data_IF_975808937812
#
_entry.id   IF_975808937812
#
_cell.length_a   1.000
_cell.length_b   1.000
_cell.length_c   1.000
_cell.angle_alpha   90.00
_cell.angle_beta   90.00
_cell.angle_gamma   90.00
#
_symmetry.space_group_name_H-M   'P 1'
#
loop_
_entity.id
_entity.type
_entity.pdbx_description
1 polymer ?
#
# COMPACT_ATOMS: atom_id res chain seq x y z
N UNK A 1 -22.27 -8.88 -8.12
CA UNK A 1 -20.91 -7.98 -8.40
C UNK A 1 -20.02 -8.60 -8.43
N UNK A 2 -19.32 -9.23 -9.42
CA UNK A 2 -18.46 -10.70 -9.56
C UNK A 2 -16.55 -10.00 -9.42
N UNK A 3 -16.21 -9.08 -10.25
CA UNK A 3 -15.59 -8.17 -9.12
C UNK A 3 -15.09 -7.44 -8.08
N UNK A 4 -16.11 -7.24 -7.17
CA UNK A 4 -16.11 -7.34 -6.12
C UNK A 4 -15.56 -8.38 -5.12
N UNK A 5 -16.47 -9.18 -5.47
CA UNK A 5 -16.31 -10.97 -4.82
C UNK A 5 -14.70 -11.54 -5.00
N UNK A 6 -14.44 -11.40 -6.36
CA UNK A 6 -13.21 -11.64 -6.44
C UNK A 6 -11.49 -10.94 -5.78
N UNK A 7 -12.02 -9.16 -5.96
CA UNK A 7 -11.06 -9.12 -4.91
C UNK A 7 -11.62 -9.35 -3.48
N UNK A 8 -12.17 -9.28 -3.05
CA UNK A 8 -11.85 -10.21 -1.61
C UNK A 8 -11.55 -11.06 -1.22
N UNK A 9 -11.70 -12.17 -2.16
CA UNK A 9 -11.32 -13.35 -2.40
C UNK A 9 -9.98 -13.90 -3.01
N UNK A 10 -9.05 -12.91 -3.37
CA UNK A 10 -8.11 -12.84 -3.95
C UNK A 10 -6.92 -12.52 -2.81
N UNK A 11 -5.42 -13.05 -3.11
CA UNK A 11 -4.04 -12.98 -2.71
C UNK A 11 -3.76 -12.14 -3.49
N UNK A 12 -3.11 -10.77 -2.72
CA UNK A 12 -2.22 -9.81 -3.37
C UNK A 12 -0.87 -10.20 -3.22
N UNK A 13 0.30 -9.97 -3.97
CA UNK A 13 1.31 -10.53 -3.85
C UNK A 13 2.35 -9.10 -3.48
N UNK A 14 2.54 -8.58 -2.48
CA UNK A 14 3.81 -7.21 -2.80
C UNK A 14 5.33 -8.01 -3.50
N UNK A 15 6.49 -6.99 -3.73
CA UNK A 15 6.92 -7.56 -3.92
C UNK A 15 8.10 -7.29 -2.88
N UNK A 16 9.58 -7.82 -2.61
CA UNK A 16 10.17 -8.12 -1.36
C UNK A 16 10.91 -7.03 -0.83
N UNK A 17 10.64 -5.59 -1.71
CA UNK A 17 11.00 -4.54 -1.37
C UNK A 17 10.00 -3.75 -0.23
N UNK A 18 9.06 -4.10 -0.64
CA UNK A 18 7.39 -3.59 -0.11
C UNK A 18 7.43 -4.36 1.05
N UNK A 19 7.64 -5.99 1.44
CA UNK A 19 7.50 -6.39 2.13
C UNK A 19 9.05 -6.09 3.27
N UNK A 20 9.83 -5.91 3.24
CA UNK A 20 11.04 -5.19 3.82
C UNK A 20 10.66 -3.80 4.56
N UNK A 21 9.79 -2.92 3.74
CA UNK A 21 9.34 -1.78 4.00
C UNK A 21 8.36 -1.74 5.53
N UNK A 22 7.31 -2.76 5.04
CA UNK A 22 6.34 -3.26 6.11
C UNK A 22 6.64 -3.57 7.41
N UNK A 23 7.56 -4.72 7.40
CA UNK A 23 8.29 -4.90 8.48
C UNK A 23 8.69 -4.01 9.26
N UNK A 24 9.53 -2.72 8.44
CA UNK A 24 10.43 -1.84 9.00
C UNK A 24 9.58 -0.90 9.93
N UNK A 25 8.24 -0.48 9.13
CA UNK A 25 7.30 0.36 9.26
C UNK A 25 6.70 0.05 11.12
N UNK A 26 6.23 -1.30 10.38
CA UNK A 26 5.10 -2.36 11.64
C UNK A 26 5.91 -2.62 12.75
N UNK A 27 7.27 -2.56 12.63
CA UNK A 27 7.86 -2.23 13.94
C UNK A 27 8.32 -1.25 14.78
N UNK A 28 8.44 -0.09 13.91
CA UNK A 28 8.64 1.24 14.18
C UNK A 28 7.32 2.00 15.09
N UNK A 29 6.10 1.75 14.23
CA UNK A 29 4.75 2.07 14.71
C UNK A 29 4.23 1.42 15.77
N UNK A 30 4.68 -0.09 16.51
CA UNK A 30 4.55 -1.09 17.11
C UNK A 30 2.65 -1.29 16.58
N UNK A 31 2.72 -1.86 15.34
CA UNK A 31 1.45 -2.43 14.90
C UNK A 31 1.29 -3.78 13.93
N UNK A 32 0.57 -3.93 12.95
CA UNK A 32 0.92 -5.23 12.08
C UNK A 32 1.05 -4.69 10.88
N UNK A 33 1.96 -5.41 9.97
CA UNK A 33 2.01 -5.23 8.59
C UNK A 33 0.85 -4.55 7.99
N UNK A 34 -0.45 -5.76 8.64
CA UNK A 34 -1.74 -5.22 7.85
C UNK A 34 -2.50 -4.15 8.25
N UNK A 35 -1.92 -3.15 9.36
CA UNK A 35 -2.91 -1.82 9.17
C UNK A 35 -1.43 -0.98 8.56
N UNK A 36 -0.40 -1.12 8.61
CA UNK A 36 0.11 -0.69 7.55
C UNK A 36 -0.02 -0.47 6.47
N UNK A 37 -0.19 -1.70 5.96
CA UNK A 37 -1.01 -1.76 4.24
C UNK A 37 -2.22 -1.15 4.44
N UNK A 38 -2.91 -1.41 4.80
CA UNK A 38 -4.54 -0.13 4.88
C UNK A 38 -4.15 1.41 4.73
N UNK A 39 -2.80 1.52 5.69
CA UNK A 39 -3.10 3.09 5.54
C UNK A 39 -2.20 3.60 4.17
N UNK A 40 -0.93 2.78 4.20
CA UNK A 40 -0.56 3.23 2.66
C UNK A 40 -1.26 2.66 1.54
N UNK A 41 -2.21 1.65 1.78
CA UNK A 41 -3.59 2.17 0.07
C UNK A 41 -4.32 3.21 0.31
N UNK A 42 -4.58 3.93 1.74
CA UNK A 42 -5.18 5.26 1.66
C UNK A 42 -4.73 6.45 1.40
N UNK A 43 -3.42 6.17 1.80
CA UNK A 43 -2.45 7.66 0.96
C UNK A 43 -2.43 7.72 -0.29
N UNK A 44 -1.99 6.28 -0.93
CA UNK A 44 -1.64 6.35 -2.06
C UNK A 44 -3.39 6.96 -3.29
N UNK A 45 -3.98 6.08 -3.13
CA UNK A 45 -5.26 6.65 -3.44
C UNK A 45 -5.92 7.70 -2.86
N UNK A 46 -5.55 8.64 -2.16
CA UNK A 46 -5.62 9.96 -1.84
C UNK A 46 -4.55 10.81 -2.63
N UNK A 47 -3.50 10.29 -2.95
CA UNK A 47 -2.48 10.88 -3.77
C UNK A 47 -2.47 10.59 -5.61
N UNK A 48 -3.88 10.09 -5.58
CA UNK A 48 -4.04 10.08 -7.25
C UNK A 48 -3.93 8.78 -7.59
N UNK A 49 -4.09 8.62 -9.36
CA UNK A 49 -4.01 7.37 -9.98
C UNK A 49 -2.66 7.10 -9.89
N UNK A 50 -2.62 5.57 -10.33
CA UNK A 50 -1.13 5.34 -10.59
C UNK A 50 -1.79 4.15 -11.39
N UNK A 51 -0.42 3.26 -12.12
CA UNK A 51 -0.45 2.95 -12.81
C UNK A 51 -0.48 1.23 -12.45
N UNK A 52 -1.02 0.48 -13.45
CA UNK A 52 -1.25 -0.84 -13.00
C UNK A 52 0.55 -1.71 -13.06
N UNK A 53 1.41 -1.16 -13.57
CA UNK A 53 2.57 -1.59 -13.30
C UNK A 53 3.67 -1.27 -13.26
N UNK A 54 3.13 0.14 -11.54
CA UNK A 54 4.01 0.74 -11.05
C UNK A 54 4.60 -0.33 -10.31
N UNK A 55 5.88 -0.01 -9.93
CA UNK A 55 6.76 -1.02 -9.18
C UNK A 55 7.51 -0.03 -7.98
N UNK A 56 7.95 -0.73 -6.53
CA UNK A 56 8.65 -0.04 -5.98
C UNK A 56 10.23 -0.11 -6.10
N UNK A 57 11.13 1.00 -5.96
CA UNK A 57 12.32 1.30 -6.05
C UNK A 57 12.59 1.56 -4.71
N UNK A 58 14.10 1.39 -4.54
CA UNK A 58 14.95 1.67 -3.11
C UNK A 58 15.50 2.36 -3.38
N UNK A 59 15.19 3.69 -1.90
CA UNK A 59 15.67 4.89 -2.48
C UNK A 59 17.10 4.66 -1.41
N UNK A 60 18.30 5.88 -1.46
CA UNK A 60 18.94 5.89 -1.00
C UNK A 60 19.50 5.77 0.21
N UNK A 61 18.60 6.52 0.95
CA UNK A 61 18.31 6.44 2.36
C UNK A 61 17.70 5.38 2.87
N UNK A 62 17.60 4.34 2.07
CA UNK A 62 17.19 2.87 3.03
C UNK A 62 18.42 1.72 2.69
N UNK A 63 19.87 2.66 2.39
CA UNK A 63 20.61 1.46 2.24
C UNK A 63 20.46 0.62 3.31
N UNK A 64 20.17 1.05 4.76
CA UNK A 64 20.19 0.23 6.45
C UNK A 64 19.05 -0.80 6.45
N UNK A 65 18.11 -0.63 5.51
CA UNK A 65 16.99 -1.21 5.36
C UNK A 65 17.19 -3.13 5.28
N UNK A 66 17.16 -4.13 5.89
CA UNK A 66 17.06 -5.51 5.77
C UNK A 66 16.42 -6.05 4.54
N UNK A 67 17.27 -6.07 3.59
CA UNK A 67 16.66 -7.11 2.20
C UNK A 67 15.60 -8.57 3.02
N UNK A 68 14.88 -8.24 2.60
CA UNK A 68 13.69 -9.29 2.64
C UNK A 68 13.74 -10.59 1.07
N UNK A 69 13.81 -11.71 1.49
CA UNK A 69 13.49 -12.26 -0.37
C UNK A 69 11.86 -12.75 -0.58
N UNK A 70 11.41 -13.34 0.75
CA UNK A 70 10.03 -13.12 -0.20
C UNK A 70 8.65 -12.42 -0.05
N UNK A 71 7.86 -12.45 -0.79
CA UNK A 71 6.71 -11.51 -1.19
C UNK A 71 5.83 -11.14 0.03
N UNK A 72 5.23 -10.32 0.19
CA UNK A 72 4.46 -10.31 1.30
C UNK A 72 2.82 -10.97 0.86
N UNK A 73 2.15 -11.65 1.03
CA UNK A 73 1.02 -12.13 0.81
C UNK A 73 0.06 -11.84 1.81
N UNK A 74 -1.19 -10.80 0.89
CA UNK A 74 -2.21 -10.47 1.97
C UNK A 74 -3.29 -10.57 1.03
N UNK A 75 -4.69 -11.03 1.70
CA UNK A 75 -5.86 -11.01 1.12
C UNK A 75 -6.65 -10.27 0.99
N UNK A 76 -7.20 -9.75 -0.25
CA UNK A 76 -8.18 -8.70 -0.33
C UNK A 76 -9.06 -8.42 0.74
N UNK A 77 -9.62 -9.41 1.61
CA UNK A 77 -10.58 -9.23 2.70
C UNK A 77 -10.04 -8.54 3.84
N UNK A 78 -8.57 -8.99 4.08
CA UNK A 78 -7.72 -8.35 5.23
C UNK A 78 -7.24 -6.95 4.58
N UNK A 79 -6.69 -6.54 3.66
CA UNK A 79 -5.68 -5.45 2.97
C UNK A 79 -7.31 -4.21 3.24
N UNK A 80 -8.92 -4.81 2.34
CA UNK A 80 -9.63 -3.98 1.97
C UNK A 80 -10.83 -4.13 3.53
N UNK A 81 -10.26 -4.84 4.14
CA UNK A 81 -11.58 -5.19 5.06
C UNK A 81 -13.17 -5.29 4.99
N UNK A 82 -14.27 -4.35 5.61
CA UNK A 82 -15.29 -4.41 4.83
C UNK A 82 -15.84 -3.20 3.69
N UNK A 83 -14.63 -2.78 3.05
CA UNK A 83 -14.41 -1.08 2.98
C UNK A 83 -14.38 -0.99 1.54
N UNK A 84 -14.10 -2.22 0.81
CA UNK A 84 -13.88 -2.47 -0.31
C UNK A 84 -14.72 -1.41 -1.50
N UNK A 85 -15.59 -1.59 -1.27
CA UNK A 85 -16.68 -0.35 -1.86
C UNK A 85 -16.23 1.02 -1.80
N UNK A 86 -15.99 1.44 -1.02
CA UNK A 86 -15.37 2.38 -0.28
C UNK A 86 -14.23 3.08 -1.00
N UNK A 87 -13.20 1.83 -1.35
CA UNK A 87 -11.66 2.18 -1.54
C UNK A 87 -11.90 2.27 -3.48
N UNK A 88 -12.85 1.32 -3.81
CA UNK A 88 -13.28 1.47 -5.69
C UNK A 88 -13.95 2.63 -5.54
N UNK A 89 -14.48 3.09 -4.76
CA UNK A 89 -15.32 4.66 -4.57
C UNK A 89 -14.55 5.78 -5.14
N UNK A 90 -13.09 5.45 -3.75
CA UNK A 90 -12.51 6.95 -4.19
C UNK A 90 -11.30 6.37 -5.18
N UNK A 91 -10.67 4.89 -5.54
CA UNK A 91 -10.13 5.04 -6.45
C UNK A 91 -10.71 5.72 -8.09
N UNK A 92 -12.10 5.44 -7.58
CA UNK A 92 -13.31 5.97 -9.34
C UNK A 92 -13.30 7.34 -9.33
N UNK A 93 -12.41 8.18 -8.76
CA UNK A 93 -12.14 9.81 -8.80
C UNK A 93 -11.22 10.14 -9.34
N UNK A 94 -10.25 9.05 -9.85
CA UNK A 94 -9.34 9.87 -10.49
C UNK A 94 -9.13 8.41 -11.94
N UNK A 95 -9.36 7.56 -11.89
CA UNK A 95 -9.04 6.68 -12.51
C UNK A 95 -10.28 5.53 -12.86
N UNK A 96 -10.41 4.45 -13.75
CA UNK A 96 -11.21 3.83 -14.14
C UNK A 96 -10.78 2.61 -14.80
N UNK A 97 -10.01 1.33 -13.96
CA UNK A 97 -9.84 0.25 -14.24
C UNK A 97 -10.81 -0.39 -14.85
N UNK A 98 -10.80 -1.41 -16.06
CA UNK A 98 -11.97 -1.87 -16.67
C UNK A 98 -12.30 -3.19 -16.34
N UNK A 99 -11.52 -4.05 -15.75
CA UNK A 99 -12.13 -5.61 -15.15
C UNK A 99 -10.96 -5.57 -13.85
N UNK A 100 -11.50 -7.34 -13.65
CA UNK A 100 -11.09 -7.80 -12.11
C UNK A 100 -9.56 -7.74 -12.45
N UNK A 101 -8.85 -8.06 -13.53
CA UNK A 101 -7.13 -7.78 -13.36
C UNK A 101 -6.75 -6.29 -13.66
N UNK A 102 -7.40 -5.74 -14.22
CA UNK A 102 -6.75 -4.05 -13.89
C UNK A 102 -6.94 -3.81 -12.65
N UNK A 103 -8.26 -4.08 -11.98
CA UNK A 103 -8.51 -3.93 -10.33
C UNK A 103 -7.46 -4.03 -9.57
N UNK A 104 -6.84 -5.52 -9.94
CA UNK A 104 -5.92 -6.40 -8.94
C UNK A 104 -4.71 -5.83 -9.00
N UNK A 105 -4.67 -5.07 -10.50
CA UNK A 105 -3.10 -4.21 -10.81
C UNK A 105 -2.67 -3.06 -10.24
N UNK A 106 -4.03 -2.21 -10.18
CA UNK A 106 -4.17 -0.94 -9.57
C UNK A 106 -3.71 -1.15 -8.14
N UNK A 107 -4.74 -2.18 -7.58
CA UNK A 107 -5.07 -1.72 -5.90
C UNK A 107 -3.72 -2.29 -5.36
N UNK A 108 -3.13 -3.22 -5.86
CA UNK A 108 -1.48 -3.56 -5.70
C UNK A 108 -0.23 -2.29 -5.58
N UNK A 109 -0.95 -1.61 -7.07
CA UNK A 109 0.14 -0.94 -7.02
C UNK A 109 -0.07 0.32 -6.03
N UNK A 110 -1.19 0.69 -5.33
CA UNK A 110 -1.63 1.43 -4.91
C UNK A 110 -1.05 1.30 -3.08
N UNK A 111 -1.32 -0.20 -3.28
CA UNK A 111 -0.79 -0.43 -1.98
C UNK A 111 1.39 -0.39 -1.72
N UNK A 112 1.79 -0.81 -2.71
CA UNK A 112 3.20 -1.15 -2.43
C UNK A 112 3.66 0.84 -2.66
N UNK A 113 2.84 1.38 -3.39
CA UNK A 113 3.16 2.84 -3.30
C UNK A 113 2.80 3.81 -2.39
N UNK A 114 1.75 3.47 -1.98
CA UNK A 114 1.38 3.59 -0.55
C UNK A 114 2.67 3.54 0.53
N UNK A 115 3.41 2.04 0.55
CA UNK A 115 4.16 2.24 1.56
C UNK A 115 5.29 2.42 1.61
N UNK A 116 5.70 2.94 0.10
CA UNK A 116 6.74 3.78 -0.44
C UNK A 116 7.26 5.44 0.23
N UNK A 117 5.33 5.13 -0.14
CA UNK A 117 5.09 6.94 0.33
C UNK A 117 5.88 7.51 2.00
N UNK A 118 4.89 6.10 2.75
CA UNK A 118 5.05 6.13 4.46
C UNK A 118 6.54 6.25 4.48
N UNK A 119 7.21 5.34 4.07
CA UNK A 119 8.78 4.76 4.25
C UNK A 119 9.55 6.71 3.63
N UNK A 120 9.14 7.15 2.66
CA UNK A 120 9.72 8.29 2.03
C UNK A 120 9.41 9.37 3.32
N UNK A 121 8.55 9.18 3.81
CA UNK A 121 8.22 10.22 4.87
C UNK A 121 8.78 10.39 6.13
N UNK A 122 8.95 8.85 6.40
CA UNK A 122 9.61 8.51 7.78
C UNK A 122 10.96 8.76 7.81
N UNK A 123 11.74 8.65 6.50
CA UNK A 123 13.06 8.54 6.09
C UNK A 123 13.40 10.54 6.79
N UNK A 124 12.71 11.63 6.37
CA UNK A 124 12.58 12.90 6.90
C UNK A 124 12.62 12.52 8.08
N UNK A 125 11.45 12.27 8.34
CA UNK A 125 10.97 12.55 10.18
C UNK A 125 11.36 12.05 11.11
N UNK A 126 11.61 10.67 10.70
CA UNK A 126 12.46 10.17 11.87
C UNK A 126 11.93 9.47 13.17
N UNK A 127 10.88 10.13 12.99
CA UNK A 127 9.89 8.70 13.66
C UNK A 127 8.50 9.08 13.28
N UNK A 128 7.20 7.44 14.03
CA UNK A 128 6.15 7.59 13.53
C UNK A 128 5.30 8.50 13.39
N UNK A 129 5.44 9.45 14.50
CA UNK A 129 4.37 10.34 15.11
C UNK A 129 4.27 11.26 14.03
N UNK A 130 5.48 12.14 14.10
CA UNK A 130 5.82 12.80 12.73
C UNK A 130 5.69 12.62 11.50
N UNK A 131 5.97 11.39 11.01
CA UNK A 131 5.34 10.66 9.55
C UNK A 131 4.15 10.70 9.31
N UNK A 132 3.28 9.83 10.67
CA UNK A 132 1.72 10.30 10.05
C UNK A 132 1.63 11.80 10.05
N UNK A 133 2.07 12.95 10.91
CA UNK A 133 1.55 14.26 10.30
C UNK A 133 1.93 14.59 9.01
N UNK A 134 3.03 14.58 8.59
CA UNK A 134 3.82 14.80 7.20
C UNK A 134 2.77 14.28 6.47
N UNK A 135 2.03 13.35 6.49
CA UNK A 135 0.85 12.81 5.50
C UNK A 135 -0.30 12.95 5.32
N UNK A 136 -0.82 13.61 6.60
CA UNK A 136 -2.20 14.41 6.60
C UNK A 136 -1.72 15.92 5.72
N UNK A 137 -2.88 16.38 5.57
CA UNK A 137 -3.14 17.65 4.60
C UNK A 137 -2.93 18.86 5.88
N UNK A 138 -2.30 19.60 4.99
CA UNK A 138 -2.27 21.02 6.04
C UNK A 138 -3.18 21.88 6.72
#
# INVERSE_FOLDING_TARGET
METMDRLITTTLQSRPLTHARLKYLAALAQTSEDHVSRLGLALSIASGPTEGDWVPSRMQSESGLADEIKEKHLRGRTLFKDDLALWMALTLRNQTPADYDEWRQVMRAHWERGVEILMSKNVVEGNWLRTIRACLPA
#
